data_IF_074018759274
#
_entry.id   IF_074018759274
#
_cell.length_a   1.000
_cell.length_b   1.000
_cell.length_c   1.000
_cell.angle_alpha   90.00
_cell.angle_beta   90.00
_cell.angle_gamma   90.00
#
_symmetry.space_group_name_H-M   'P 1'
#
loop_
_entity.id
_entity.type
_entity.pdbx_description
1 polymer ?
#
# COMPACT_ATOMS: atom_id res chain seq x y z
N UNK A 1 -8.33 7.42 1.56
CA UNK A 1 -7.96 7.37 -0.11
C UNK A 1 -8.62 8.46 -0.75
N UNK A 2 -8.30 9.71 -1.06
CA UNK A 2 -9.19 11.14 -1.57
C UNK A 2 -9.53 10.59 -3.14
N UNK A 3 -10.88 10.53 -3.75
CA UNK A 3 -10.78 10.59 -4.89
C UNK A 3 -10.35 11.62 -5.70
N UNK A 4 -10.49 12.85 -4.97
CA UNK A 4 -9.25 13.80 -5.43
C UNK A 4 -7.59 13.48 -5.87
N UNK A 5 -7.60 12.69 -5.44
CA UNK A 5 -5.95 11.83 -6.06
C UNK A 5 -6.03 11.58 -7.62
N UNK A 6 -7.29 11.22 -7.91
CA UNK A 6 -7.79 11.02 -9.16
C UNK A 6 -7.88 11.19 -10.15
N UNK A 7 -7.93 12.75 -9.73
CA UNK A 7 -9.01 13.61 -10.58
C UNK A 7 -7.53 14.29 -11.91
N UNK A 8 -7.89 13.78 -12.98
CA UNK A 8 -6.62 14.10 -13.92
C UNK A 8 -6.22 15.51 -14.31
N UNK A 9 -7.83 16.40 -14.00
CA UNK A 9 -7.59 17.55 -14.17
C UNK A 9 -6.80 18.22 -13.16
N UNK A 10 -6.50 18.06 -12.03
CA UNK A 10 -6.09 18.35 -10.91
C UNK A 10 -4.40 18.07 -10.99
N UNK A 11 -4.66 17.01 -11.44
CA UNK A 11 -2.66 16.67 -11.23
C UNK A 11 -2.09 17.30 -12.36
N UNK A 12 -0.88 17.91 -11.62
CA UNK A 12 0.15 18.64 -12.87
C UNK A 12 1.44 17.87 -12.90
N UNK A 13 1.67 17.05 -11.97
CA UNK A 13 2.40 15.99 -12.44
C UNK A 13 2.55 14.40 -11.69
N UNK A 14 3.00 14.07 -12.19
CA UNK A 14 2.69 12.08 -11.12
C UNK A 14 4.46 11.50 -11.17
N UNK A 15 4.66 10.69 -10.15
CA UNK A 15 6.18 10.31 -9.82
C UNK A 15 5.33 9.26 -9.26
N UNK A 16 6.54 8.50 -10.05
CA UNK A 16 6.46 6.51 -9.47
C UNK A 16 8.24 6.15 -9.32
N UNK A 17 7.87 5.21 -8.43
CA UNK A 17 8.69 4.72 -7.62
C UNK A 17 8.96 3.21 -7.05
N UNK A 18 9.63 2.53 -6.68
CA UNK A 18 9.41 1.25 -5.83
C UNK A 18 9.24 0.13 -6.75
N UNK A 19 8.05 -0.15 -7.66
CA UNK A 19 7.83 -1.54 -7.84
C UNK A 19 7.87 -1.28 -9.64
N UNK A 20 8.05 -0.25 -10.10
CA UNK A 20 8.08 0.14 -11.35
C UNK A 20 9.31 -0.19 -11.52
N UNK A 21 10.55 -0.38 -10.82
CA UNK A 21 11.91 -0.55 -10.34
C UNK A 21 12.41 -2.06 -11.05
N UNK A 22 10.88 -3.14 -10.40
CA UNK A 22 10.94 -4.37 -10.55
C UNK A 22 12.25 -4.96 -9.07
N UNK A 23 13.07 -4.32 -8.33
CA UNK A 23 13.82 -4.24 -7.20
C UNK A 23 14.81 -3.67 -7.55
N UNK A 24 14.88 -2.64 -8.83
CA UNK A 24 16.07 -1.72 -8.87
C UNK A 24 15.71 -0.47 -8.38
N UNK A 25 16.52 0.46 -8.53
CA UNK A 25 16.19 1.92 -8.29
C UNK A 25 15.76 2.50 -9.64
N UNK A 26 14.73 2.86 -10.11
CA UNK A 26 13.93 2.66 -10.58
C UNK A 26 13.22 4.06 -10.42
N UNK A 27 13.30 5.76 -10.39
CA UNK A 27 11.99 6.67 -10.62
C UNK A 27 11.73 7.00 -11.88
N UNK A 28 10.59 7.45 -12.07
CA UNK A 28 10.04 7.92 -13.03
C UNK A 28 8.92 9.25 -12.86
N UNK A 29 8.99 10.39 -13.62
CA UNK A 29 8.02 11.56 -13.38
C UNK A 29 7.19 12.10 -14.99
N UNK A 30 6.31 12.20 -14.71
CA UNK A 30 5.99 12.96 -16.04
C UNK A 30 4.08 14.03 -15.49
N UNK A 31 3.85 14.69 -16.48
CA UNK A 31 2.50 15.32 -16.48
C UNK A 31 2.30 15.87 -17.25
N UNK A 32 1.69 17.22 -17.22
CA UNK A 32 1.60 18.05 -18.46
C UNK A 32 2.51 18.54 -19.06
N UNK A 33 2.25 18.88 -20.24
CA UNK A 33 3.10 18.87 -21.53
C UNK A 33 3.71 20.45 -20.79
N UNK A 34 2.90 21.22 -21.06
CA UNK A 34 3.59 22.77 -20.32
C UNK A 34 4.26 22.84 -19.27
N UNK A 35 4.35 21.72 -18.64
CA UNK A 35 5.57 22.15 -17.12
C UNK A 35 6.28 20.77 -17.66
N UNK A 36 6.24 19.65 -18.24
CA UNK A 36 7.24 19.05 -18.83
C UNK A 36 8.51 19.93 -19.52
N UNK A 37 7.81 20.46 -20.43
CA UNK A 37 8.75 21.29 -21.50
C UNK A 37 9.83 22.01 -20.41
N UNK A 38 9.39 22.61 -19.23
CA UNK A 38 10.47 23.17 -18.65
C UNK A 38 11.86 22.26 -18.44
N UNK A 39 11.29 21.28 -18.64
CA UNK A 39 13.05 20.41 -18.18
C UNK A 39 13.80 20.53 -19.54
N UNK A 40 15.11 20.79 -18.98
CA UNK A 40 16.04 20.69 -19.98
C UNK A 40 16.08 19.22 -20.90
N UNK A 41 16.88 19.81 -22.07
CA UNK A 41 17.13 20.37 -22.95
C UNK A 41 16.06 21.88 -23.14
N UNK A 42 14.71 21.65 -23.23
CA UNK A 42 13.24 22.41 -23.64
C UNK A 42 13.33 23.10 -23.24
N UNK A 43 13.81 23.44 -21.50
CA UNK A 43 13.31 24.30 -20.78
C UNK A 43 14.60 24.45 -19.71
N UNK A 44 14.49 25.90 -18.70
CA UNK A 44 15.12 25.79 -17.76
C UNK A 44 16.17 25.36 -16.48
N UNK A 45 14.89 24.37 -16.33
CA UNK A 45 15.01 23.23 -15.22
C UNK A 45 15.78 21.96 -15.34
N UNK A 46 17.20 22.30 -14.65
CA UNK A 46 18.03 21.31 -14.88
C UNK A 46 17.70 19.53 -14.33
N UNK A 47 17.98 18.41 -14.83
CA UNK A 47 17.54 17.13 -14.06
C UNK A 47 19.00 16.31 -14.54
N UNK A 48 19.54 16.12 -13.53
CA UNK A 48 20.58 14.67 -14.09
C UNK A 48 20.73 14.29 -12.69
N UNK A 49 21.23 12.83 -12.85
CA UNK A 49 21.45 11.62 -11.78
C UNK A 49 22.77 10.55 -12.59
N UNK A 50 23.33 10.61 -11.90
CA UNK A 50 24.47 9.52 -11.96
C UNK A 50 24.20 8.07 -12.65
N UNK A 51 22.81 7.12 -11.79
CA UNK A 51 22.17 6.21 -12.43
C UNK A 51 20.89 6.16 -13.04
N UNK A 52 20.77 7.53 -13.30
CA UNK A 52 19.54 7.87 -14.23
C UNK A 52 20.20 7.11 -15.49
N UNK A 53 18.52 6.20 -15.75
CA UNK A 53 18.80 5.89 -17.11
C UNK A 53 19.91 4.47 -17.28
N UNK A 54 20.22 3.91 -16.35
CA UNK A 54 21.02 3.13 -15.84
C UNK A 54 20.60 1.37 -16.67
N UNK A 55 21.02 0.87 -17.52
CA UNK A 55 20.70 0.14 -18.21
C UNK A 55 19.99 -0.87 -17.80
N UNK A 56 20.50 -1.31 -16.84
CA UNK A 56 20.27 -2.93 -15.86
C UNK A 56 18.83 -2.36 -15.13
N UNK A 57 19.36 -0.92 -14.42
CA UNK A 57 17.34 -0.95 -13.97
C UNK A 57 16.22 -0.99 -14.68
N UNK A 58 16.67 0.15 -15.87
CA UNK A 58 15.68 0.37 -16.83
C UNK A 58 15.34 -0.86 -17.17
N UNK A 59 15.76 -2.07 -17.76
CA UNK A 59 15.74 -3.23 -17.97
C UNK A 59 14.93 -4.12 -17.29
N UNK A 60 14.94 -3.84 -15.83
CA UNK A 60 14.15 -4.38 -14.96
C UNK A 60 12.64 -3.61 -14.78
N UNK A 61 12.83 -2.56 -14.79
CA UNK A 61 11.23 -1.38 -14.85
C UNK A 61 10.44 -2.13 -15.87
N UNK A 62 11.38 -2.01 -17.40
CA UNK A 62 10.23 -2.28 -18.53
C UNK A 62 10.06 -3.66 -18.09
N UNK A 63 10.40 -4.51 -18.03
CA UNK A 63 10.03 -6.06 -17.84
C UNK A 63 9.21 -5.92 -16.95
N UNK A 64 9.03 -5.28 -15.28
CA UNK A 64 8.29 -5.23 -14.36
C UNK A 64 6.69 -4.58 -15.24
N UNK A 65 6.87 -3.68 -15.75
CA UNK A 65 5.60 -2.80 -16.67
C UNK A 65 4.91 -4.00 -17.49
N UNK A 66 5.99 -5.08 -18.24
CA UNK A 66 5.24 -5.80 -19.65
C UNK A 66 4.68 -6.86 -18.41
N UNK A 67 5.12 -7.72 -17.38
CA UNK A 67 4.49 -8.52 -16.88
C UNK A 67 3.29 -8.02 -15.87
N UNK A 68 2.91 -6.58 -15.29
CA UNK A 68 2.21 -6.05 -15.05
C UNK A 68 0.81 -5.83 -15.97
N UNK A 69 1.14 -5.41 -17.13
CA UNK A 69 0.31 -5.22 -18.64
C UNK A 69 -0.42 -6.68 -18.60
N UNK A 70 0.64 -7.69 -19.10
CA UNK A 70 0.62 -9.02 -19.33
C UNK A 70 -0.95 -9.82 -18.22
N UNK A 71 -0.35 -9.86 -16.80
CA UNK A 71 -0.82 -10.44 -16.24
C UNK A 71 -2.09 -10.21 -15.29
N UNK A 72 -2.20 -8.85 -15.07
CA UNK A 72 -2.96 -7.78 -15.01
C UNK A 72 -3.30 -8.59 -13.27
N UNK A 73 -2.27 -8.40 -12.23
CA UNK A 73 -2.45 -8.70 -11.01
C UNK A 73 -3.57 -8.22 -10.03
N UNK A 74 -4.20 -7.16 -10.47
CA UNK A 74 -4.71 -6.08 -9.67
C UNK A 74 -6.17 -6.55 -8.95
N UNK A 75 -6.97 -7.62 -9.78
CA UNK A 75 -8.02 -8.20 -9.40
C UNK A 75 -8.15 -9.25 -8.50
N UNK A 76 -7.04 -9.73 -8.53
CA UNK A 76 -6.87 -11.25 -7.69
C UNK A 76 -6.07 -10.30 -6.40
N UNK A 77 -5.44 -9.18 -6.43
CA UNK A 77 -4.99 -8.39 -5.19
C UNK A 77 -5.89 -7.93 -4.63
N UNK A 78 -7.14 -7.10 -4.79
CA UNK A 78 -7.95 -6.59 -4.57
C UNK A 78 -9.23 -7.75 -4.07
N UNK A 79 -9.22 -8.49 -4.63
CA UNK A 79 -9.49 -9.49 -3.30
C UNK A 79 -8.92 -10.42 -2.22
N UNK A 80 -8.00 -10.70 -2.62
CA UNK A 80 -6.84 -11.17 -1.48
C UNK A 80 -7.19 -10.23 -0.19
N UNK A 81 -6.96 -8.71 -0.50
CA UNK A 81 -7.18 -7.75 0.12
C UNK A 81 -8.43 -7.41 0.83
N UNK A 82 -9.71 -7.26 0.34
CA UNK A 82 -11.29 -7.90 0.53
C UNK A 82 -11.13 -8.74 1.52
N UNK A 83 -10.79 -10.29 1.52
CA UNK A 83 -10.61 -11.72 2.09
C UNK A 83 -9.99 -10.99 3.72
N UNK A 84 -8.61 -10.30 3.87
CA UNK A 84 -8.48 -10.29 4.95
C UNK A 84 -9.13 -9.39 6.05
N UNK A 85 -9.45 -8.52 4.96
CA UNK A 85 -10.08 -7.05 5.83
C UNK A 85 -11.33 -7.63 6.45
N UNK A 86 -12.15 -8.60 5.48
CA UNK A 86 -13.24 -9.17 5.97
C UNK A 86 -12.56 -9.90 6.95
N UNK A 87 -12.21 -11.12 7.24
CA UNK A 87 -12.20 -11.94 7.86
C UNK A 87 -11.90 -11.44 9.14
N UNK A 88 -10.64 -9.96 9.16
CA UNK A 88 -10.52 -9.30 10.43
C UNK A 88 -11.65 -8.27 11.17
N UNK A 89 -12.22 -8.05 9.83
CA UNK A 89 -13.35 -7.38 11.16
C UNK A 89 -14.76 -8.19 11.51
N UNK A 90 -14.80 -9.55 11.06
CA UNK A 90 -15.88 -10.38 11.20
C UNK A 90 -15.24 -10.78 12.89
N UNK A 91 -13.49 -10.94 12.77
CA UNK A 91 -13.01 -11.82 13.75
C UNK A 91 -13.37 -10.32 15.18
N UNK A 92 -13.13 -8.98 14.60
CA UNK A 92 -13.04 -7.84 15.67
C UNK A 92 -14.43 -7.86 16.33
N UNK A 93 -15.40 -8.22 15.43
CA UNK A 93 -16.84 -7.91 15.36
C UNK A 93 -17.38 -9.24 16.47
N UNK A 94 -17.00 -10.37 16.22
CA UNK A 94 -17.27 -11.22 17.18
C UNK A 94 -16.80 -11.19 18.88
N UNK A 95 -15.75 -10.47 19.00
CA UNK A 95 -15.18 -10.15 20.30
C UNK A 95 -15.23 -8.75 20.70
N UNK A 96 -16.32 -8.07 20.24
CA UNK A 96 -16.91 -6.49 20.48
C UNK A 96 -15.27 -5.66 20.98
N UNK A 97 -14.45 -5.79 19.96
CA UNK A 97 -13.68 -4.87 19.72
C UNK A 97 -13.80 -3.84 18.25
N UNK A 98 -13.56 -2.41 18.81
CA UNK A 98 -14.20 -1.39 17.80
C UNK A 98 -12.83 -1.38 16.41
N UNK A 99 -13.29 -1.83 15.15
CA UNK A 99 -12.19 -1.64 14.41
C UNK A 99 -12.93 -1.29 13.04
N UNK A 100 -12.05 -0.39 12.38
CA UNK A 100 -12.55 0.44 11.23
C UNK A 100 -11.36 -0.58 10.15
N UNK A 101 -11.55 -1.01 8.96
CA UNK A 101 -11.04 -1.22 7.55
C UNK A 101 -11.02 -0.22 6.61
N UNK A 102 -10.29 -0.27 5.73
CA UNK A 102 -10.02 0.55 4.31
C UNK A 102 -9.13 -0.74 3.10
N UNK A 103 -9.89 -0.67 2.09
CA UNK A 103 -8.71 -0.65 1.30
C UNK A 103 -8.76 -0.47 -0.49
N UNK A 104 -8.11 -0.85 -1.08
CA UNK A 104 -7.68 -0.21 -2.43
C UNK A 104 -6.78 -1.10 -3.67
N UNK A 105 -7.27 -2.08 -4.30
CA UNK A 105 -6.37 -2.89 -4.81
C UNK A 105 -5.68 -3.90 -3.82
N UNK A 106 -4.10 -3.80 -3.90
CA UNK A 106 -3.58 -4.47 -2.81
C UNK A 106 -3.17 -3.90 -1.93
N UNK A 107 -3.48 -2.70 -1.43
CA UNK A 107 -3.42 -1.70 -0.38
C UNK A 107 -4.86 -1.25 1.27
N UNK A 108 -4.24 -2.00 1.72
CA UNK A 108 -4.99 -2.11 3.10
C UNK A 108 -4.55 -1.36 4.33
N UNK A 109 -5.62 -1.10 4.99
CA UNK A 109 -5.49 -1.02 6.57
C UNK A 109 -6.33 -1.00 7.50
N UNK A 110 -5.80 -0.70 8.69
CA UNK A 110 -7.21 -0.81 9.77
C UNK A 110 -6.96 -0.10 11.05
N UNK A 111 -7.98 -0.15 11.64
CA UNK A 111 -7.96 1.40 12.40
C UNK A 111 -8.48 0.49 14.35
N UNK A 112 -8.24 0.54 15.16
CA UNK A 112 -8.83 0.16 16.31
C UNK A 112 -9.70 1.83 16.74
N UNK A 113 -10.72 1.75 16.30
CA UNK A 113 -11.78 2.79 16.44
C UNK A 113 -13.51 2.53 16.25
N UNK A 114 -13.92 3.05 17.42
CA UNK A 114 -15.60 3.48 17.10
C UNK A 114 -16.13 3.65 15.80
N UNK A 115 -15.28 4.77 15.32
CA UNK A 115 -15.66 5.83 13.88
C UNK A 115 -15.01 5.40 12.92
N UNK A 116 -15.54 5.60 11.75
CA UNK A 116 -14.79 5.74 10.24
C UNK A 116 -13.55 6.75 10.72
N UNK A 117 -12.63 6.09 10.17
CA UNK A 117 -11.26 7.28 9.69
C UNK A 117 -11.24 7.69 8.53
N UNK A 118 -11.73 8.86 8.40
CA UNK A 118 -11.43 9.63 6.99
C UNK A 118 -10.30 10.18 6.86
N UNK A 119 -9.41 11.11 8.17
CA UNK A 119 -8.06 11.80 8.17
C UNK A 119 -7.34 11.48 8.95
N UNK A 120 -6.21 12.22 9.11
CA UNK A 120 -5.68 12.03 10.10
C UNK A 120 -5.57 12.37 10.95
N UNK A 121 -6.44 13.29 11.59
CA UNK A 121 -6.89 13.44 13.03
C UNK A 121 -8.28 12.67 13.74
N UNK A 122 -8.48 12.09 12.49
CA UNK A 122 -9.73 10.81 13.27
C UNK A 122 -8.20 9.68 13.23
N UNK A 123 -7.26 9.10 12.13
CA UNK A 123 -6.41 8.14 13.33
C UNK A 123 -5.70 8.69 14.03
N UNK A 124 -5.02 9.57 14.25
CA UNK A 124 -4.30 10.18 15.66
C UNK A 124 -5.60 9.96 16.98
N UNK A 125 -7.05 9.49 16.94
CA UNK A 125 -7.87 8.86 18.32
C UNK A 125 -7.63 7.76 18.37
N UNK A 126 -7.55 6.78 17.40
CA UNK A 126 -7.58 5.38 17.21
C UNK A 126 -6.27 5.18 18.50
N UNK A 127 -7.28 3.43 19.23
CA UNK A 127 -6.31 3.40 20.34
C UNK A 127 -5.41 2.73 19.32
N UNK A 128 -4.17 3.29 20.37
CA UNK A 128 -2.83 2.58 20.04
C UNK A 128 -2.40 1.86 20.49
N UNK A 129 -2.70 1.04 21.89
CA UNK A 129 -2.36 0.13 22.52
C UNK A 129 -3.06 -1.16 22.51
N UNK A 130 -4.11 -1.11 21.56
CA UNK A 130 -4.89 -2.22 20.82
C UNK A 130 -3.90 -2.55 20.11
N UNK A 131 -3.49 -1.35 19.16
CA UNK A 131 -2.49 -1.57 17.77
C UNK A 131 -1.68 -2.51 18.34
N UNK A 132 -0.54 -1.96 19.16
CA UNK A 132 0.90 -2.19 19.93
C UNK A 132 0.60 -3.66 20.25
N UNK A 133 -0.14 -4.14 21.07
CA UNK A 133 -0.36 -5.85 21.52
C UNK A 133 -0.83 -6.38 20.76
N UNK A 134 -1.52 -5.83 19.67
CA UNK A 134 -1.90 -6.53 18.49
C UNK A 134 -0.80 -7.26 17.49
N UNK A 135 0.15 -5.91 17.13
CA UNK A 135 0.95 -5.87 16.30
C UNK A 135 2.02 -7.32 17.02
N UNK A 136 2.29 -7.02 18.34
CA UNK A 136 2.94 -8.06 18.73
C UNK A 136 2.79 -9.23 18.54
N UNK A 137 1.30 -9.69 19.19
CA UNK A 137 1.17 -11.24 18.55
C UNK A 137 0.94 -11.54 17.20
N UNK A 138 0.90 -10.92 16.32
CA UNK A 138 0.77 -10.84 15.28
C UNK A 138 2.35 -11.45 14.46
N UNK A 139 2.83 -10.39 14.94
CA UNK A 139 4.76 -10.76 14.44
C UNK A 139 5.13 -11.86 15.29
N UNK A 140 4.74 -12.40 16.89
CA UNK A 140 5.04 -13.56 17.10
C UNK A 140 4.82 -15.05 16.60
N UNK A 141 3.83 -14.39 15.61
CA UNK A 141 3.21 -15.51 14.98
C UNK A 141 3.85 -15.40 13.02
N UNK A 142 4.94 -14.74 12.91
CA UNK A 142 5.38 -14.65 11.69
C UNK A 142 4.98 -13.80 10.57
N UNK A 143 4.32 -12.74 11.38
CA UNK A 143 3.36 -11.83 10.54
C UNK A 143 3.90 -10.59 10.27
N UNK A 144 4.81 -10.07 9.62
CA UNK A 144 5.02 -8.32 9.72
C UNK A 144 4.46 -7.97 9.08
N UNK A 145 3.64 -7.01 9.96
CA UNK A 145 2.67 -5.82 9.95
C UNK A 145 3.78 -4.92 9.60
N UNK A 146 3.22 -2.99 9.19
CA UNK A 146 4.10 -2.17 9.47
C UNK A 146 3.82 -1.66 10.77
N UNK A 147 5.12 -1.72 11.51
CA UNK A 147 5.16 -1.41 12.77
C UNK A 147 4.79 0.11 13.28
N UNK A 148 3.71 0.59 12.42
CA UNK A 148 3.09 2.01 12.89
C UNK A 148 1.40 1.87 12.35
N UNK A 149 0.53 2.55 13.16
CA UNK A 149 -1.10 2.38 12.94
C UNK A 149 -1.38 3.46 11.89
N UNK A 150 -0.17 4.12 11.23
CA UNK A 150 -0.49 5.39 10.44
C UNK A 150 0.30 5.17 8.69
N UNK A 151 0.75 3.71 9.00
CA UNK A 151 0.82 3.29 7.54
C UNK A 151 0.15 2.08 7.10
N UNK A 152 -0.23 2.50 5.80
CA UNK A 152 -0.69 1.24 4.95
C UNK A 152 0.34 0.09 4.93
N UNK A 153 -0.54 -1.26 4.21
CA UNK A 153 0.12 -2.66 4.27
C UNK A 153 -0.48 -2.46 2.76
N UNK A 154 0.24 -3.65 2.52
CA UNK A 154 0.71 -4.31 0.50
C UNK A 154 0.11 -5.50 0.87
N UNK A 155 -0.38 -6.34 -0.08
CA UNK A 155 -0.21 -7.69 -0.57
C UNK A 155 0.46 -7.72 -1.89
N UNK A 156 1.37 -8.57 -2.10
CA UNK A 156 1.96 -8.86 -3.47
C UNK A 156 1.14 -9.80 -4.05
N UNK A 157 1.41 -10.35 -5.08
CA UNK A 157 1.11 -11.25 -6.16
C UNK A 157 1.63 -12.51 -5.68
N UNK A 158 2.93 -12.38 -4.76
CA UNK A 158 3.32 -13.94 -4.59
C UNK A 158 2.74 -14.15 -2.95
N UNK A 159 2.06 -13.48 -2.37
CA UNK A 159 1.15 -14.20 -1.14
C UNK A 159 0.36 -15.14 -2.15
N UNK A 160 0.63 -16.56 -1.87
CA UNK A 160 -0.51 -17.08 -1.54
C UNK A 160 -1.55 -17.19 -1.06
N UNK A 161 -2.72 -18.72 -0.73
CA UNK A 161 -3.74 -18.38 -0.11
C UNK A 161 -3.37 -19.14 1.20
N UNK A 162 -2.44 -20.21 1.19
CA UNK A 162 -1.66 -20.38 2.35
C UNK A 162 -1.35 -19.53 3.05
N UNK A 163 -0.75 -18.27 3.05
CA UNK A 163 -0.07 -17.05 3.38
C UNK A 163 -1.39 -16.03 3.90
N UNK A 164 -2.44 -16.41 3.21
CA UNK A 164 -3.39 -15.51 3.76
C UNK A 164 -3.98 -16.12 4.71
N UNK A 165 -4.54 -17.25 4.82
CA UNK A 165 -4.80 -18.28 5.74
C UNK A 165 -4.14 -18.29 7.41
N UNK A 166 -3.10 -18.02 7.09
CA UNK A 166 -1.90 -17.56 8.14
C UNK A 166 -1.85 -16.26 8.79
N UNK A 167 -2.32 -15.49 8.14
CA UNK A 167 -2.30 -14.23 8.09
C UNK A 167 -3.67 -14.14 9.07
N UNK A 168 -4.66 -14.84 8.23
CA UNK A 168 -5.82 -14.65 9.17
C UNK A 168 -5.67 -15.41 10.50
N UNK A 169 -5.41 -16.22 10.99
CA UNK A 169 -5.21 -17.31 12.09
C UNK A 169 -4.60 -16.18 12.83
N UNK A 170 -3.43 -15.58 12.55
CA UNK A 170 -2.32 -14.69 13.49
C UNK A 170 -3.34 -13.31 13.82
N UNK A 171 -3.87 -12.57 12.96
CA UNK A 171 -5.14 -11.73 13.05
C UNK A 171 -6.23 -11.88 14.25
N UNK A 172 -6.63 -13.26 14.27
CA UNK A 172 -7.65 -14.00 15.53
C UNK A 172 -7.04 -14.03 16.49
N UNK A 173 -5.60 -14.11 16.87
CA UNK A 173 -5.10 -14.47 18.17
C UNK A 173 -4.80 -13.15 18.62
N UNK A 174 -4.09 -12.10 17.44
CA UNK A 174 -3.97 -10.75 18.02
C UNK A 174 -5.01 -10.25 18.66
N UNK A 175 -6.45 -10.25 18.25
CA UNK A 175 -7.46 -10.07 18.95
C UNK A 175 -8.00 -10.68 20.31
N UNK A 176 -7.59 -11.66 20.45
CA UNK A 176 -7.61 -12.20 21.57
C UNK A 176 -7.05 -11.74 22.52
N UNK A 177 -5.80 -11.26 22.26
CA UNK A 177 -4.54 -11.01 23.71
C UNK A 177 -5.52 -9.52 23.98
N UNK A 178 -6.08 -8.82 23.17
CA UNK A 178 -6.84 -7.39 23.52
C UNK A 178 -7.87 -7.47 24.07
#
# INVERSE_FOLDING_TARGET
FSSAASDVYKRQLSIFGKVIGGGLPVGAYGGRREIMLQVAPAGPVYQAGTLSGNPIAVSAGKTMLKILKEEDPYADLGRKTATLNEALSDAAKKKGIPLETCSMGGMFGFFFSEKKVRNYEDALKCNRDYFITFFREVLSRGIYLAPSPFESLFLSSSHSEADLDQTIEAFQHGLAAI
#
